data_IF_827591835387
#
_entry.id   IF_827591835387
#
_cell.length_a   1.000
_cell.length_b   1.000
_cell.length_c   1.000
_cell.angle_alpha   90.00
_cell.angle_beta   90.00
_cell.angle_gamma   90.00
#
_symmetry.space_group_name_H-M   'P 1'
#
loop_
_entity.id
_entity.type
_entity.pdbx_description
1 polymer ?
#
# COMPACT_ATOMS: atom_id res chain seq x y z
N UNK A 1 36.28 -30.26 27.43
CA UNK A 1 36.80 -31.29 25.94
C UNK A 1 35.22 -30.39 24.86
N UNK A 2 35.35 -29.40 24.51
CA UNK A 2 34.34 -28.10 23.99
C UNK A 2 34.35 -28.93 22.11
N UNK A 3 33.50 -29.34 21.87
CA UNK A 3 33.17 -29.70 20.29
C UNK A 3 33.06 -28.38 19.85
N UNK A 4 34.13 -27.43 19.38
CA UNK A 4 33.87 -26.45 18.01
C UNK A 4 33.09 -26.95 16.88
N UNK A 5 31.82 -27.05 16.58
CA UNK A 5 31.24 -27.42 15.23
C UNK A 5 31.69 -26.02 14.32
N UNK A 6 32.54 -26.10 13.67
CA UNK A 6 32.86 -25.43 12.26
C UNK A 6 32.12 -25.38 11.29
N UNK A 7 31.03 -24.38 11.17
CA UNK A 7 29.93 -24.19 9.53
C UNK A 7 30.94 -23.88 8.86
N UNK A 8 31.07 -24.44 7.89
CA UNK A 8 32.31 -23.62 6.79
C UNK A 8 31.03 -23.32 5.85
N UNK A 9 31.03 -22.09 5.56
CA UNK A 9 30.17 -20.85 4.06
C UNK A 9 30.66 -21.64 2.51
N UNK A 10 29.55 -22.45 2.55
CA UNK A 10 29.80 -22.99 1.19
C UNK A 10 29.66 -21.52 0.33
N UNK A 11 30.17 -21.12 -0.56
CA UNK A 11 30.37 -20.35 -1.17
C UNK A 11 28.87 -20.57 -2.69
N UNK A 12 27.77 -19.86 -2.37
CA UNK A 12 26.75 -19.91 -3.15
C UNK A 12 27.57 -19.64 -4.64
N UNK A 13 27.78 -20.15 -5.30
CA UNK A 13 28.33 -20.00 -7.23
C UNK A 13 26.65 -19.66 -7.80
N UNK A 14 26.18 -18.35 -8.15
CA UNK A 14 25.13 -18.60 -9.52
C UNK A 14 25.34 -18.89 -9.98
N UNK A 15 24.58 -20.12 -10.39
CA UNK A 15 24.26 -20.90 -12.43
C UNK A 15 24.41 -19.33 -12.88
N UNK A 16 24.89 -20.22 -14.30
CA UNK A 16 24.31 -19.17 -15.23
C UNK A 16 23.23 -18.79 -15.67
N UNK A 17 23.09 -17.75 -15.92
CA UNK A 17 21.86 -16.85 -16.25
C UNK A 17 20.81 -17.15 -16.41
N UNK A 18 20.03 -17.28 -15.85
CA UNK A 18 18.86 -17.56 -16.63
C UNK A 18 18.20 -16.65 -17.68
N UNK A 19 17.83 -16.65 -18.39
CA UNK A 19 17.46 -15.37 -19.94
C UNK A 19 16.77 -14.54 -18.75
N UNK A 20 17.07 -13.27 -19.03
CA UNK A 20 16.50 -12.22 -18.49
C UNK A 20 15.12 -12.61 -18.66
N UNK A 21 13.83 -12.20 -18.22
CA UNK A 21 12.76 -12.53 -18.46
C UNK A 21 12.31 -10.99 -18.86
N UNK A 22 12.33 -11.01 -20.24
CA UNK A 22 12.06 -9.89 -20.80
C UNK A 22 10.41 -10.06 -21.04
N UNK A 23 9.36 -8.73 -20.27
CA UNK A 23 8.11 -8.80 -20.59
C UNK A 23 8.43 -8.28 -22.03
N UNK A 24 7.10 -9.23 -22.77
CA UNK A 24 6.96 -8.66 -24.30
C UNK A 24 5.80 -7.53 -24.06
N UNK A 25 6.56 -6.24 -24.03
CA UNK A 25 5.88 -5.78 -24.16
C UNK A 25 4.63 -5.23 -25.68
N UNK A 26 3.37 -5.71 -24.87
CA UNK A 26 2.56 -5.47 -25.75
C UNK A 26 2.00 -4.07 -26.34
N UNK A 27 1.57 -4.20 -27.77
CA UNK A 27 1.27 -3.25 -28.00
C UNK A 27 0.95 -2.09 -27.08
N UNK A 28 1.58 -0.76 -27.02
CA UNK A 28 1.22 0.42 -26.46
C UNK A 28 0.21 0.94 -26.67
N UNK A 29 -1.21 0.27 -26.28
CA UNK A 29 -2.66 1.05 -26.61
C UNK A 29 -3.09 2.00 -26.15
N UNK A 30 -2.10 2.61 -24.65
CA UNK A 30 -2.70 4.05 -24.24
C UNK A 30 -3.30 3.42 -23.40
N UNK A 31 -4.38 2.25 -22.64
CA UNK A 31 -5.00 1.23 -21.85
C UNK A 31 -4.47 1.77 -20.20
N UNK A 32 -3.43 2.57 -20.18
CA UNK A 32 -2.79 2.83 -18.99
C UNK A 32 -4.27 3.12 -18.12
N UNK A 33 -3.66 2.55 -16.82
CA UNK A 33 -4.71 2.74 -15.47
C UNK A 33 -4.07 4.12 -14.98
N UNK A 34 -4.43 4.85 -15.88
CA UNK A 34 -4.16 6.41 -15.37
C UNK A 34 -5.22 6.83 -13.81
N UNK A 35 -4.59 7.28 -13.04
CA UNK A 35 -5.05 7.73 -12.14
C UNK A 35 -6.11 8.95 -11.87
N UNK A 36 -6.02 9.61 -12.63
CA UNK A 36 -6.83 10.67 -13.55
C UNK A 36 -8.04 10.24 -14.16
N UNK A 37 -9.09 9.82 -13.66
CA UNK A 37 -10.78 9.80 -13.74
C UNK A 37 -11.19 9.31 -15.24
N UNK A 38 -10.43 9.31 -16.53
CA UNK A 38 -10.39 8.35 -17.51
C UNK A 38 -10.09 8.01 -18.31
N UNK A 39 -9.35 6.79 -17.71
CA UNK A 39 -8.72 5.65 -18.89
C UNK A 39 -9.04 4.23 -18.51
N UNK A 40 -9.94 3.83 -17.44
CA UNK A 40 -10.26 2.83 -17.17
C UNK A 40 -11.69 2.25 -17.52
N UNK A 41 -12.22 1.72 -18.46
CA UNK A 41 -13.75 1.43 -19.13
C UNK A 41 -13.91 0.60 -18.25
N UNK A 42 -13.76 0.32 -16.91
CA UNK A 42 -14.69 -0.28 -15.78
C UNK A 42 -15.89 -0.97 -16.60
N UNK A 43 -15.96 -2.07 -16.82
CA UNK A 43 -17.18 -2.81 -16.73
C UNK A 43 -18.27 -2.54 -15.42
N UNK A 44 -18.84 -1.59 -15.75
CA UNK A 44 -19.42 -1.04 -14.65
C UNK A 44 -20.84 -2.24 -13.88
N UNK A 45 -20.36 -3.07 -13.06
CA UNK A 45 -21.12 -4.02 -12.60
C UNK A 45 -21.67 -3.56 -11.51
N UNK A 46 -21.53 -2.44 -10.71
CA UNK A 46 -22.64 -2.18 -9.61
C UNK A 46 -22.21 -0.67 -9.27
N UNK A 47 -23.44 0.26 -9.81
CA UNK A 47 -22.88 1.47 -9.38
C UNK A 47 -22.11 2.60 -9.50
N UNK A 48 -22.47 3.97 -9.48
CA UNK A 48 -21.45 4.84 -9.61
C UNK A 48 -20.21 4.67 -8.38
N UNK A 49 -18.83 4.28 -8.97
CA UNK A 49 -17.62 4.20 -8.32
C UNK A 49 -17.56 5.63 -7.61
N UNK A 50 -17.51 6.05 -6.77
CA UNK A 50 -17.10 6.81 -5.87
C UNK A 50 -16.43 7.57 -6.10
N UNK A 51 -16.28 8.97 -6.80
CA UNK A 51 -15.37 9.96 -7.42
C UNK A 51 -14.23 10.01 -6.11
N UNK A 52 -12.64 9.70 -6.81
CA UNK A 52 -11.73 9.66 -6.28
C UNK A 52 -11.66 11.44 -6.03
N UNK A 53 -10.81 12.05 -4.77
CA UNK A 53 -9.79 13.29 -4.77
C UNK A 53 -9.16 13.64 -5.41
N UNK A 54 -9.12 14.70 -5.99
CA UNK A 54 -7.99 15.43 -6.54
C UNK A 54 -7.10 15.57 -5.96
N UNK A 55 -5.81 16.27 -6.59
CA UNK A 55 -4.76 16.72 -5.68
C UNK A 55 -4.78 17.56 -4.67
N UNK A 56 -5.56 18.32 -4.95
CA UNK A 56 -6.12 20.20 -4.45
C UNK A 56 -6.90 19.61 -3.22
N UNK A 57 -8.18 18.44 -3.09
CA UNK A 57 -9.08 18.19 -2.47
C UNK A 57 -7.82 17.23 -1.32
N UNK A 58 -6.92 16.44 -1.60
CA UNK A 58 -6.29 15.63 -1.02
C UNK A 58 -5.24 16.54 -0.21
N UNK A 59 -4.46 17.60 -0.55
CA UNK A 59 -4.27 18.80 -0.01
C UNK A 59 -4.77 18.87 1.65
N UNK A 60 -5.69 19.58 1.35
CA UNK A 60 -7.01 20.19 2.37
C UNK A 60 -7.34 18.92 3.13
N UNK A 61 -7.41 17.62 2.96
CA UNK A 61 -7.97 16.63 3.43
C UNK A 61 -7.31 15.76 4.60
N UNK A 62 -7.94 15.61 5.64
CA UNK A 62 -7.73 14.47 6.96
C UNK A 62 -7.47 13.19 6.45
N UNK A 63 -6.53 12.53 7.78
CA UNK A 63 -6.06 11.36 7.58
C UNK A 63 -7.59 10.40 7.19
N UNK A 64 -8.49 10.65 7.91
CA UNK A 64 -9.77 9.91 7.54
C UNK A 64 -10.51 10.20 6.15
N UNK A 65 -10.38 11.06 5.34
CA UNK A 65 -10.50 11.53 4.04
C UNK A 65 -9.40 10.50 3.14
N UNK A 66 -8.52 11.12 3.10
CA UNK A 66 -7.52 10.22 2.43
C UNK A 66 -7.02 8.89 2.57
N UNK A 67 -7.49 8.00 3.59
CA UNK A 67 -7.71 6.67 3.97
C UNK A 67 -8.44 6.11 3.28
N UNK A 68 -9.41 6.48 3.52
CA UNK A 68 -10.83 6.21 2.83
C UNK A 68 -10.77 6.25 0.38
N UNK A 69 -10.18 7.36 0.66
CA UNK A 69 -9.94 7.91 -0.97
C UNK A 69 -9.09 6.23 -1.33
N UNK A 70 -7.75 6.31 -0.77
CA UNK A 70 -6.65 5.57 -0.73
C UNK A 70 -7.31 4.13 -0.77
N UNK A 71 -7.96 3.77 0.31
CA UNK A 71 -8.76 2.24 0.14
C UNK A 71 -9.49 2.15 -1.09
N UNK A 72 -10.49 3.09 -1.93
CA UNK A 72 -11.07 2.96 -2.94
C UNK A 72 -9.58 2.71 -3.80
N UNK A 73 -8.75 3.52 -4.30
CA UNK A 73 -7.71 3.21 -4.86
C UNK A 73 -6.93 2.04 -5.19
N UNK A 74 -6.72 1.34 -3.81
CA UNK A 74 -6.21 -0.08 -3.54
C UNK A 74 -7.23 -1.17 -3.92
N UNK A 75 -8.67 -0.85 -3.75
CA UNK A 75 -9.92 -1.66 -4.74
C UNK A 75 -9.81 -1.40 -6.00
N UNK A 76 -9.70 -0.61 -7.02
CA UNK A 76 -9.21 -0.78 -8.25
C UNK A 76 -7.93 -1.51 -8.63
N UNK A 77 -6.73 -1.34 -8.15
CA UNK A 77 -5.56 -1.53 -8.14
C UNK A 77 -5.68 -3.66 -7.80
N UNK A 78 -6.41 -3.75 -6.96
CA UNK A 78 -6.97 -5.06 -7.21
C UNK A 78 -7.99 -5.83 -8.58
N UNK A 79 -8.95 -4.80 -8.71
CA UNK A 79 -9.79 -5.48 -10.11
C UNK A 79 -8.40 -5.50 -10.77
N UNK A 80 -7.75 -4.18 -11.23
CA UNK A 80 -6.79 -4.24 -12.16
C UNK A 80 -6.00 -5.56 -12.47
N UNK A 81 -5.19 -6.04 -11.41
CA UNK A 81 -4.83 -7.04 -11.06
C UNK A 81 -5.30 -8.31 -11.26
N UNK A 82 -6.51 -8.62 -11.11
CA UNK A 82 -7.07 -9.66 -11.08
C UNK A 82 -8.04 -10.23 -12.46
N UNK A 83 -8.44 -8.62 -12.82
CA UNK A 83 -9.60 -8.95 -14.01
C UNK A 83 -8.89 -8.13 -15.65
N UNK A 84 -8.07 -7.12 -15.54
CA UNK A 84 -8.19 -6.35 -16.50
C UNK A 84 -6.26 -6.36 -16.64
N UNK A 85 -5.58 -6.53 -16.14
CA UNK A 85 -3.81 -7.13 -16.94
C UNK A 85 -3.70 -8.10 -17.39
N UNK A 86 -2.53 -7.86 -18.98
CA UNK A 86 -2.44 -8.71 -19.06
C UNK A 86 -2.00 -10.11 -18.73
N UNK A 87 -1.14 -9.77 -17.26
CA UNK A 87 -0.76 -10.86 -16.81
C UNK A 87 -1.52 -11.04 -15.28
N UNK A 88 -2.41 -11.62 -15.12
CA UNK A 88 -3.31 -11.90 -14.01
C UNK A 88 -2.61 -12.16 -12.63
N UNK A 89 -2.64 -11.39 -11.52
CA UNK A 89 -1.41 -11.41 -10.06
C UNK A 89 -2.47 -11.88 -9.31
N UNK A 90 -2.78 -12.24 -8.65
CA UNK A 90 -3.61 -13.07 -7.74
C UNK A 90 -3.29 -13.18 -6.17
N UNK A 91 -1.98 -13.47 -5.90
CA UNK A 91 -0.97 -13.87 -4.74
C UNK A 91 -0.96 -12.16 -3.92
N UNK A 92 0.02 -11.65 -4.56
CA UNK A 92 -0.08 -9.97 -4.20
C UNK A 92 -1.16 -9.27 -3.96
N UNK A 93 -1.80 -9.27 -4.94
CA UNK A 93 -3.09 -8.43 -5.16
C UNK A 93 -3.56 -8.83 -4.49
N UNK A 94 -3.69 -9.89 -3.31
CA UNK A 94 -4.33 -9.98 -2.09
C UNK A 94 -4.23 -9.66 -0.88
N UNK A 95 -2.67 -9.64 -1.03
CA UNK A 95 -1.77 -8.81 0.15
C UNK A 95 -2.16 -7.48 0.16
N UNK A 96 -1.80 -6.80 -1.09
CA UNK A 96 -2.31 -5.08 -1.17
C UNK A 96 -3.46 -4.89 -0.33
N UNK A 97 -4.65 -5.38 -1.24
CA UNK A 97 -5.91 -5.43 -0.71
C UNK A 97 -6.02 -5.27 0.69
N UNK A 98 -5.83 -6.27 1.29
CA UNK A 98 -5.92 -6.79 2.58
C UNK A 98 -4.89 -5.59 3.42
N UNK A 99 -3.87 -5.02 3.07
CA UNK A 99 -2.98 -4.19 3.96
C UNK A 99 -3.35 -2.92 3.80
N UNK A 100 -3.75 -2.50 2.70
CA UNK A 100 -4.06 -0.69 1.84
C UNK A 100 -5.63 -0.60 2.46
N UNK A 101 -6.48 -1.75 2.21
CA UNK A 101 -7.63 -1.41 3.12
C UNK A 101 -7.77 -1.27 4.81
N UNK A 102 -6.85 -2.20 5.05
CA UNK A 102 -6.98 -2.32 6.64
C UNK A 102 -6.26 -1.06 7.11
N UNK A 103 -5.59 0.16 6.31
CA UNK A 103 -5.41 1.36 6.79
C UNK A 103 -6.56 2.44 7.36
N UNK A 104 -7.21 2.14 6.25
CA UNK A 104 -8.69 2.67 6.25
C UNK A 104 -9.68 2.43 7.46
N UNK A 105 -9.94 1.23 7.44
CA UNK A 105 -10.54 0.48 8.33
C UNK A 105 -9.76 0.98 9.84
N UNK A 106 -8.77 0.62 9.97
CA UNK A 106 -8.29 1.08 11.54
C UNK A 106 -8.30 2.92 11.92
N UNK A 107 -7.97 3.93 11.53
CA UNK A 107 -8.33 4.76 11.14
C UNK A 107 -9.85 4.95 11.38
N UNK A 108 -10.71 4.56 10.59
CA UNK A 108 -12.06 4.74 11.15
C UNK A 108 -12.39 4.14 12.43
N UNK A 109 -12.27 3.21 12.64
CA UNK A 109 -12.14 2.61 14.23
C UNK A 109 -11.51 3.33 15.23
N UNK A 110 -10.61 4.46 15.34
CA UNK A 110 -9.77 4.63 16.30
C UNK A 110 -10.93 6.35 16.28
N UNK A 111 -12.04 6.50 15.46
CA UNK A 111 -12.83 7.83 16.05
C UNK A 111 -13.64 7.28 16.87
N UNK A 112 -13.88 5.67 17.26
CA UNK A 112 -14.52 5.10 18.50
C UNK A 112 -13.61 4.71 19.55
N UNK A 113 -12.21 4.86 19.85
CA UNK A 113 -11.24 4.90 20.63
C UNK A 113 -12.03 4.90 22.23
N UNK A 114 -11.66 4.08 22.89
CA UNK A 114 -12.59 3.98 24.21
C UNK A 114 -11.18 4.60 25.47
N UNK A 115 -9.73 5.14 24.78
CA UNK A 115 -8.73 5.70 25.21
C UNK A 115 -7.91 5.73 24.89
N UNK A 116 -6.76 6.69 24.79
CA UNK A 116 -5.62 7.30 23.87
C UNK A 116 -5.02 6.27 23.64
N UNK A 117 -4.92 4.89 24.53
CA UNK A 117 -3.89 3.70 24.16
C UNK A 117 -4.16 2.78 23.51
N UNK A 118 -5.75 2.77 23.37
CA UNK A 118 -6.83 2.64 22.39
C UNK A 118 -6.56 3.30 20.96
N UNK A 119 -6.87 4.63 20.89
CA UNK A 119 -6.92 5.01 20.12
C UNK A 119 -5.20 5.25 19.25
N UNK A 120 -3.96 4.76 20.40
CA UNK A 120 -2.89 4.89 19.91
C UNK A 120 -2.45 3.33 18.92
N UNK A 121 -3.06 2.26 19.50
CA UNK A 121 -2.83 1.15 19.12
C UNK A 121 -3.79 1.28 17.95
N UNK A 122 -4.94 1.55 17.58
CA UNK A 122 -5.52 1.63 15.79
C UNK A 122 -4.84 2.12 14.98
N UNK A 123 -4.13 3.68 15.79
CA UNK A 123 -3.36 4.42 14.70
C UNK A 123 -2.03 3.72 14.20
N UNK A 124 -1.07 3.08 15.26
CA UNK A 124 -0.04 2.15 15.15
C UNK A 124 -0.29 0.85 14.19
N UNK A 125 -1.49 0.42 14.36
CA UNK A 125 -1.78 -0.58 13.52
C UNK A 125 -2.41 0.11 11.77
N UNK A 126 -3.03 1.27 11.92
CA UNK A 126 -3.15 1.61 10.34
C UNK A 126 -1.79 2.68 9.78
N UNK A 127 -0.71 2.40 10.57
CA UNK A 127 1.07 2.84 10.23
C UNK A 127 1.60 1.72 9.89
N UNK A 128 1.67 0.41 10.16
CA UNK A 128 2.44 -1.17 9.62
C UNK A 128 1.96 -1.32 8.84
N UNK A 129 0.20 -1.32 8.50
CA UNK A 129 -0.74 -1.57 7.37
C UNK A 129 -0.07 -1.14 5.96
N UNK A 130 -0.17 0.68 6.49
CA UNK A 130 0.86 1.10 5.32
C UNK A 130 1.88 1.14 4.80
N UNK A 131 2.85 0.95 5.69
CA UNK A 131 4.11 0.14 5.67
C UNK A 131 4.01 -1.22 4.80
N UNK A 132 3.42 -1.61 5.05
CA UNK A 132 3.37 -3.19 4.98
C UNK A 132 2.60 -2.90 2.78
N UNK A 133 1.79 -1.92 2.66
CA UNK A 133 1.08 -1.29 1.71
C UNK A 133 3.05 -0.63 0.64
N UNK A 134 3.56 -0.49 1.19
CA UNK A 134 4.02 0.35 0.60
C UNK A 134 5.52 -1.18 0.02
N UNK A 135 5.35 -1.91 0.80
CA UNK A 135 6.33 -3.28 0.54
C UNK A 135 5.53 -3.65 -1.38
N UNK A 136 4.19 -4.61 -0.75
CA UNK A 136 3.51 -4.72 -1.96
C UNK A 136 3.65 -3.90 -3.14
N UNK A 137 3.66 -2.21 -3.07
CA UNK A 137 3.55 -1.41 -4.20
C UNK A 137 4.71 -1.59 -5.11
N UNK A 138 5.88 -1.48 -4.14
CA UNK A 138 7.50 -1.83 -4.91
C UNK A 138 7.87 -3.11 -5.32
N UNK A 139 7.14 -4.67 -4.73
CA UNK A 139 7.59 -5.75 -5.02
C UNK A 139 6.14 -5.79 -6.65
N UNK A 140 5.11 -5.14 -6.58
CA UNK A 140 4.70 -5.59 -7.99
C UNK A 140 5.36 -4.36 -9.02
N UNK A 141 6.05 -2.99 -8.74
CA UNK A 141 6.52 -2.54 -9.56
C UNK A 141 7.73 -3.54 -10.33
N UNK A 142 8.55 -3.48 -9.28
CA UNK A 142 9.92 -4.10 -9.33
C UNK A 142 9.66 -5.24 -10.27
N UNK A 143 8.62 -5.97 -10.43
CA UNK A 143 8.52 -7.32 -10.86
C UNK A 143 7.30 -7.05 -12.22
N UNK A 144 7.05 -5.59 -12.74
CA UNK A 144 6.26 -4.99 -14.06
C UNK A 144 5.23 -5.11 -14.32
N UNK A 145 4.40 -5.78 -12.84
CA UNK A 145 2.84 -5.29 -12.71
C UNK A 145 2.15 -4.29 -13.09
N UNK A 146 3.26 -3.12 -12.28
CA UNK A 146 2.69 -2.11 -12.47
C UNK A 146 4.29 -0.65 -13.52
N UNK A 147 3.53 -0.16 -14.02
CA UNK A 147 4.04 0.71 -15.01
C UNK A 147 4.65 2.15 -13.54
N UNK A 148 5.77 3.18 -13.73
CA UNK A 148 6.05 3.98 -13.27
C UNK A 148 4.95 5.08 -12.62
N UNK A 149 4.44 5.08 -13.70
CA UNK A 149 3.33 6.45 -13.20
C UNK A 149 2.45 5.59 -12.20
N UNK A 150 1.69 4.62 -12.77
CA UNK A 150 0.33 3.40 -11.91
C UNK A 150 1.25 3.56 -10.20
N UNK A 151 2.33 3.39 -10.66
CA UNK A 151 3.51 3.22 -8.88
C UNK A 151 3.58 4.59 -8.49
N UNK A 152 4.15 5.27 -9.05
CA UNK A 152 4.55 6.41 -8.22
C UNK A 152 2.97 7.43 -7.99
N UNK A 153 2.07 7.46 -8.37
CA UNK A 153 1.00 7.56 -7.79
C UNK A 153 0.33 7.46 -6.92
N UNK A 154 0.35 6.03 -6.51
CA UNK A 154 -0.13 5.01 -5.36
C UNK A 154 0.93 5.15 -4.10
N UNK A 155 2.01 5.50 -4.57
CA UNK A 155 2.99 5.40 -3.37
C UNK A 155 3.35 6.85 -2.60
N UNK A 156 2.89 7.67 -3.45
CA UNK A 156 2.80 8.94 -3.42
C UNK A 156 1.45 9.29 -2.34
N UNK A 157 0.66 8.56 -2.45
CA UNK A 157 -0.53 8.88 -1.60
C UNK A 157 -0.11 8.19 0.00
N UNK A 158 -0.06 6.93 -0.65
CA UNK A 158 1.10 6.17 1.08
C UNK A 158 1.88 6.61 1.96
N UNK A 159 2.88 7.31 0.81
CA UNK A 159 3.53 8.27 1.73
C UNK A 159 3.04 9.81 2.32
N UNK A 160 1.77 10.27 1.94
CA UNK A 160 1.02 11.49 3.20
C UNK A 160 0.39 10.29 3.87
N UNK A 161 0.10 9.17 3.52
CA UNK A 161 -0.65 8.87 4.73
C UNK A 161 0.26 8.61 5.49
N UNK A 162 1.45 7.80 5.67
CA UNK A 162 2.43 7.36 6.45
C UNK A 162 3.03 8.69 6.97
N UNK A 163 3.28 9.95 6.47
CA UNK A 163 3.81 10.83 7.30
C UNK A 163 2.50 11.28 8.55
N UNK A 164 1.87 11.23 8.04
CA UNK A 164 0.73 12.02 8.60
C UNK A 164 0.19 10.90 10.38
N UNK A 165 0.60 9.61 9.83
CA UNK A 165 0.68 8.17 10.97
C UNK A 165 1.36 8.34 11.94
N UNK A 166 2.68 8.92 11.06
CA UNK A 166 3.91 8.82 11.90
C UNK A 166 3.68 10.02 13.19
N UNK A 167 3.27 11.24 12.62
CA UNK A 167 3.32 12.61 13.19
C UNK A 167 2.03 11.81 14.44
N UNK A 168 0.87 11.38 14.27
CA UNK A 168 0.01 10.98 15.06
C UNK A 168 0.71 10.27 16.28
N UNK A 169 1.37 8.76 15.47
CA UNK A 169 1.98 8.22 17.00
C UNK A 169 2.49 8.76 17.69
N UNK A 170 3.89 9.54 17.06
CA UNK A 170 4.80 10.11 17.72
C UNK A 170 3.81 11.08 19.17
N UNK A 171 2.78 11.72 18.88
CA UNK A 171 1.91 12.93 19.58
C UNK A 171 2.12 11.95 20.67
N UNK A 172 0.96 11.25 20.12
CA UNK A 172 -0.14 10.40 21.32
C UNK A 172 0.80 9.45 21.74
N UNK A 173 2.26 8.81 21.75
CA UNK A 173 3.22 8.46 22.69
C UNK A 173 3.68 9.56 23.66
N UNK A 174 4.37 10.50 23.06
CA UNK A 174 4.36 11.37 23.87
C UNK A 174 3.50 11.99 25.18
N UNK A 175 2.23 12.12 24.54
CA UNK A 175 1.04 12.35 25.45
C UNK A 175 0.78 11.65 27.05
N UNK A 176 1.06 9.68 26.48
CA UNK A 176 0.32 9.14 27.18
C UNK A 176 1.77 9.28 28.27
N UNK A 177 3.12 9.35 28.16
CA UNK A 177 4.58 9.35 28.37
C UNK A 177 4.35 10.66 29.43
N UNK A 178 3.74 11.67 29.12
CA UNK A 178 3.58 12.80 30.18
C UNK A 178 2.67 12.92 30.95
N UNK A 179 1.49 12.06 30.44
CA UNK A 179 0.43 11.82 31.74
C UNK A 179 1.02 10.88 32.73
N UNK A 180 1.86 9.37 32.58
CA UNK A 180 2.50 9.09 33.47
C UNK A 180 3.25 9.60 34.78
N UNK A 181 4.09 10.73 34.12
CA UNK A 181 4.58 11.72 34.98
C UNK A 181 3.91 12.52 35.94
N UNK A 182 2.96 12.89 35.86
CA UNK A 182 2.09 13.31 36.65
C UNK A 182 1.31 13.02 37.81
#
# INVERSE_FOLDING_TARGET
MENKKTYTKKSYKPSEKAPAYKPKRGPNDGSGFTVQGEGLKYKQRRGPLSKLMSEEEKHKAGIHELSYDFGCRITRLFQYLTEDAEYKEYVISKQIYRSGTSVGANVRESKHAQSDADFLSKMSIAYKEADETEYWLNLLHDNGYLNDEQFHSLNKDNDRILKILTSIVKTMKQKIEDAKKK
#
